data_IF_190707947366
#
_entry.id   IF_190707947366
#
_cell.length_a   1.000
_cell.length_b   1.000
_cell.length_c   1.000
_cell.angle_alpha   90.00
_cell.angle_beta   90.00
_cell.angle_gamma   90.00
#
_symmetry.space_group_name_H-M   'P 1'
#
loop_
_entity.id
_entity.type
_entity.pdbx_description
1 polymer ?
#
# COMPACT_ATOMS: atom_id res chain seq x y z
N UNK A 1 -20.01 2.45 6.11
CA UNK A 1 -20.42 2.83 4.54
C UNK A 1 -19.55 2.10 3.44
N UNK A 2 -20.27 1.54 2.47
CA UNK A 2 -19.50 0.60 1.29
C UNK A 2 -17.82 1.27 1.07
N UNK A 3 -17.02 0.82 1.07
CA UNK A 3 -15.62 1.01 0.40
C UNK A 3 -15.64 1.35 -1.03
N UNK A 4 -15.05 2.57 -1.40
CA UNK A 4 -15.88 3.11 -2.88
C UNK A 4 -14.04 2.49 -3.72
N UNK A 5 -14.06 1.21 -4.19
CA UNK A 5 -12.34 0.79 -4.79
C UNK A 5 -12.45 1.91 -6.43
N UNK A 6 -13.13 2.74 -6.49
CA UNK A 6 -12.86 3.45 -7.87
C UNK A 6 -12.14 4.56 -7.15
N UNK A 7 -12.15 5.24 -6.34
CA UNK A 7 -11.73 6.54 -5.71
C UNK A 7 -10.41 6.04 -5.53
N UNK A 8 -9.69 7.32 -5.88
CA UNK A 8 -8.27 7.52 -6.02
C UNK A 8 -7.63 7.28 -4.09
N UNK A 9 -8.49 8.37 -3.75
CA UNK A 9 -7.73 8.27 -2.31
C UNK A 9 -7.66 6.63 -1.84
N UNK A 10 -8.75 5.82 -2.22
CA UNK A 10 -9.11 4.47 -1.58
C UNK A 10 -7.82 3.65 -2.33
N UNK A 11 -7.68 3.42 -3.34
CA UNK A 11 -6.50 2.76 -4.29
C UNK A 11 -4.87 3.53 -3.56
N UNK A 12 -4.11 4.33 -3.13
CA UNK A 12 -3.73 5.56 -2.40
C UNK A 12 -3.44 4.65 -1.06
N UNK A 13 -4.54 4.79 -0.50
CA UNK A 13 -4.51 4.10 0.76
C UNK A 13 -4.45 2.21 1.04
N UNK A 14 -5.09 1.65 0.15
CA UNK A 14 -4.95 0.55 0.01
C UNK A 14 -3.19 0.20 -0.35
N UNK A 15 -2.65 1.10 -1.28
CA UNK A 15 -1.21 0.59 -1.45
C UNK A 15 -0.82 1.28 -0.30
N UNK A 16 -0.26 2.30 0.47
CA UNK A 16 -0.19 2.41 1.74
C UNK A 16 -0.07 1.14 3.21
N UNK A 17 -0.95 0.39 2.59
CA UNK A 17 -1.77 -0.26 3.80
C UNK A 17 -0.91 -1.81 3.34
N UNK A 18 -0.45 -2.34 1.99
CA UNK A 18 -0.04 -2.96 1.32
C UNK A 18 1.82 -2.96 1.54
N UNK A 19 1.90 -1.85 1.58
CA UNK A 19 3.34 -1.33 2.07
C UNK A 19 3.70 -1.51 3.50
N UNK A 20 2.43 -1.13 4.23
CA UNK A 20 3.08 -1.57 5.73
C UNK A 20 2.83 -3.12 6.08
N UNK A 21 2.01 -3.71 5.32
CA UNK A 21 1.85 -5.10 5.63
C UNK A 21 3.43 -5.80 5.26
N UNK A 22 4.61 -5.56 4.58
CA UNK A 22 5.36 -5.68 4.34
C UNK A 22 6.86 -4.69 4.74
N UNK A 23 6.29 -4.43 6.23
CA UNK A 23 7.54 -3.49 6.84
C UNK A 23 7.70 -2.20 5.88
N UNK A 24 7.62 -1.60 5.23
CA UNK A 24 8.20 -1.09 4.18
C UNK A 24 9.13 -1.02 3.06
N UNK A 25 9.13 -2.87 3.36
CA UNK A 25 10.24 -3.59 2.47
C UNK A 25 9.95 -3.79 0.65
N UNK A 26 9.53 -3.11 -0.45
CA UNK A 26 9.07 -3.37 -1.66
C UNK A 26 10.66 -3.49 -2.41
N UNK A 27 10.44 -4.57 -3.01
CA UNK A 27 11.40 -4.44 -4.44
C UNK A 27 11.09 -3.95 -5.13
N UNK A 28 11.63 -2.51 -5.51
CA UNK A 28 11.13 -1.78 -6.56
C UNK A 28 11.94 -2.03 -7.83
N UNK A 29 13.12 -2.91 -7.37
CA UNK A 29 13.74 -3.25 -9.22
C UNK A 29 12.90 -3.85 -9.52
N UNK A 30 12.08 -5.30 -9.48
CA UNK A 30 10.69 -5.64 -9.89
C UNK A 30 9.71 -5.50 -10.32
N UNK A 31 9.58 -4.37 -9.01
CA UNK A 31 7.97 -3.47 -9.07
C UNK A 31 8.62 -2.53 -11.13
N UNK A 32 10.09 -1.82 -10.51
CA UNK A 32 10.42 -1.12 -11.99
C UNK A 32 9.68 -2.46 -13.27
N UNK A 33 10.51 -3.77 -13.34
CA UNK A 33 10.33 -4.82 -14.38
C UNK A 33 9.04 -5.36 -14.59
N UNK A 34 8.00 -4.94 -13.40
CA UNK A 34 6.33 -5.40 -13.69
C UNK A 34 5.49 -4.42 -14.08
N UNK A 35 6.59 -2.95 -13.77
CA UNK A 35 5.54 -2.01 -14.04
C UNK A 35 5.79 -1.61 -16.04
N UNK A 36 6.94 -1.93 -16.28
CA UNK A 36 7.16 -1.72 -17.72
C UNK A 36 7.73 -0.27 -17.82
N UNK A 37 7.64 -0.06 -19.34
CA UNK A 37 7.29 1.46 -20.13
C UNK A 37 8.32 2.33 -19.54
N UNK A 38 9.71 2.00 -19.20
CA UNK A 38 11.03 2.64 -18.86
C UNK A 38 11.24 2.99 -17.64
N UNK A 39 9.87 2.90 -16.74
CA UNK A 39 10.20 3.17 -15.43
C UNK A 39 11.59 2.14 -14.43
N UNK A 40 12.52 3.26 -14.32
CA UNK A 40 13.73 2.70 -13.24
C UNK A 40 13.44 2.78 -11.91
N UNK A 41 14.34 1.98 -11.24
CA UNK A 41 14.17 1.59 -10.16
C UNK A 41 14.04 2.99 -8.97
N UNK A 42 14.81 4.37 -9.55
CA UNK A 42 14.76 5.51 -9.06
C UNK A 42 13.33 6.14 -8.71
N UNK A 43 12.78 6.01 -10.23
CA UNK A 43 11.27 6.25 -10.56
C UNK A 43 10.85 6.14 -9.77
N UNK A 44 10.34 4.72 -9.49
CA UNK A 44 9.51 3.63 -8.35
C UNK A 44 10.11 3.70 -7.11
N UNK A 45 11.56 4.62 -6.82
CA UNK A 45 11.22 4.23 -5.20
C UNK A 45 11.55 5.77 -5.18
N UNK A 46 11.21 6.96 -5.71
CA UNK A 46 10.87 8.29 -5.29
C UNK A 46 9.50 8.32 -5.43
N UNK A 47 8.74 7.68 -6.79
CA UNK A 47 7.48 8.08 -6.20
C UNK A 47 6.22 7.33 -4.85
N UNK A 48 7.03 6.29 -4.36
CA UNK A 48 6.89 5.10 -3.20
C UNK A 48 7.58 6.01 -2.04
N UNK A 49 8.26 7.34 -1.94
CA UNK A 49 8.62 7.78 -1.02
C UNK A 49 7.37 7.75 0.01
N UNK A 50 6.42 8.59 -0.69
CA UNK A 50 4.87 9.15 -0.18
C UNK A 50 3.93 8.53 0.38
N UNK A 51 3.70 6.99 -0.12
CA UNK A 51 3.22 5.90 0.15
C UNK A 51 4.15 5.22 1.32
N UNK A 52 5.29 5.04 1.33
CA UNK A 52 5.75 4.45 2.54
C UNK A 52 5.98 5.54 4.07
N UNK A 53 5.91 6.91 3.82
CA UNK A 53 4.98 7.94 4.94
C UNK A 53 4.21 7.41 5.15
N UNK A 54 2.98 7.55 4.28
CA UNK A 54 1.71 6.96 5.14
C UNK A 54 1.31 5.49 5.17
N UNK A 55 2.30 4.79 4.79
CA UNK A 55 2.25 3.36 5.23
C UNK A 55 2.94 3.36 7.11
N UNK A 56 3.84 4.06 7.18
CA UNK A 56 4.25 3.93 8.68
C UNK A 56 3.11 4.75 9.41
N UNK A 57 2.58 6.06 9.08
CA UNK A 57 1.41 6.53 9.41
C UNK A 57 0.09 5.12 9.85
N UNK A 58 -0.08 4.66 8.94
CA UNK A 58 -0.98 3.78 8.66
C UNK A 58 -0.65 2.11 9.80
N UNK A 59 0.61 2.42 9.90
CA UNK A 59 0.93 0.78 11.12
C UNK A 59 0.64 1.37 12.05
N UNK A 60 1.14 3.06 12.48
CA UNK A 60 1.52 3.63 13.61
C UNK A 60 -0.12 3.77 14.21
N UNK A 61 -1.11 4.02 13.51
CA UNK A 61 -2.46 4.00 13.57
C UNK A 61 -3.06 2.70 14.15
N UNK A 62 -2.65 1.47 13.10
CA UNK A 62 -3.49 0.26 13.12
C UNK A 62 -2.68 -0.26 14.93
N UNK A 63 -2.18 0.04 15.29
CA UNK A 63 -1.33 -0.63 16.62
C UNK A 63 -1.36 -1.97 16.52
N UNK A 64 -1.60 -2.73 17.52
CA UNK A 64 -2.04 -3.81 17.44
C UNK A 64 -3.59 -4.66 17.20
N UNK A 65 -4.26 -3.49 16.58
CA UNK A 65 -5.73 -3.74 16.33
C UNK A 65 -6.14 -5.04 15.23
N UNK A 66 -6.48 -6.32 15.58
CA UNK A 66 -6.60 -7.42 14.84
C UNK A 66 -7.91 -6.98 13.90
N UNK A 67 -7.65 -7.10 12.66
CA UNK A 67 -8.58 -7.14 11.27
C UNK A 67 -10.19 -7.82 12.05
N UNK A 68 -11.33 -6.87 11.53
CA UNK A 68 -12.47 -7.40 11.74
C UNK A 68 -12.37 -8.76 10.88
N UNK A 69 -12.87 -9.51 11.38
CA UNK A 69 -13.30 -11.50 10.97
C UNK A 69 -14.69 -11.18 10.37
N UNK A 70 -13.70 -11.53 9.19
CA UNK A 70 -15.07 -11.54 7.76
C UNK A 70 -16.51 -12.10 8.23
N UNK A 71 -17.19 -11.50 7.93
CA UNK A 71 -18.90 -11.76 8.26
C UNK A 71 -19.52 -13.31 8.20
N UNK A 72 -19.60 -13.82 8.71
CA UNK A 72 -19.93 -15.69 8.44
C UNK A 72 -21.11 -15.94 7.62
N UNK A 73 -20.91 -16.42 7.12
CA UNK A 73 -21.53 -16.25 5.43
C UNK A 73 -22.69 -17.19 5.91
N UNK A 74 -23.97 -16.58 5.78
CA UNK A 74 -25.35 -16.79 6.09
C UNK A 74 -25.90 -18.51 5.47
#
# INVERSE_FOLDING_TARGET
>A
MPIDWKDAEVKDRLLAAIIASFDGKINCKEVARLFGGGATYNAIENFLRAPKKKAVELKAEAGDSAAPSPAKPR
#
